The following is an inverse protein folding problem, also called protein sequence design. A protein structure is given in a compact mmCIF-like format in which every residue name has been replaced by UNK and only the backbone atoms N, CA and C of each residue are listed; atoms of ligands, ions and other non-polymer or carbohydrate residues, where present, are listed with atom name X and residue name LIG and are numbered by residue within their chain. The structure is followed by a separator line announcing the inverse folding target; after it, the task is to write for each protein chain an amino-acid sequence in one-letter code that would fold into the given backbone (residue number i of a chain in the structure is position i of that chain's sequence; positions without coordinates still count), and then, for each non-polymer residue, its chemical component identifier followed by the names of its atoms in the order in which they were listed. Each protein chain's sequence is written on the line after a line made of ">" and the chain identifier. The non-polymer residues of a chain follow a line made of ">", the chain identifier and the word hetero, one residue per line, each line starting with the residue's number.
data_IF_435215169383
#
_entry.id   IF_435215169383
#
_cell.length_a   1.000
_cell.length_b   1.000
_cell.length_c   1.000
_cell.angle_alpha   90.00
_cell.angle_beta   90.00
_cell.angle_gamma   90.00
#
_symmetry.space_group_name_H-M   'P 1'
#
loop_
_entity.id
_entity.type
_entity.pdbx_description
1 polymer ?
#
# COMPACT_ATOMS: atom_id res chain seq x y z
N UNK A 1 -12.95 -14.00 48.89
CA UNK A 1 -13.02 -14.86 47.36
C UNK A 1 -11.73 -14.89 46.56
N UNK A 2 -11.25 -16.67 46.46
CA UNK A 2 -10.08 -16.91 46.25
C UNK A 2 -10.13 -16.59 44.16
N UNK A 3 -9.46 -15.55 43.55
CA UNK A 3 -9.15 -15.91 42.53
C UNK A 3 -8.52 -17.11 41.87
N UNK A 4 -9.07 -17.57 41.17
CA UNK A 4 -8.62 -18.95 40.59
C UNK A 4 -7.49 -18.54 39.45
N UNK A 5 -6.39 -18.46 39.56
CA UNK A 5 -5.24 -18.28 38.43
C UNK A 5 -5.32 -19.05 37.30
N UNK A 6 -6.06 -20.23 37.44
CA UNK A 6 -5.98 -21.21 36.42
C UNK A 6 -7.21 -20.63 35.10
N UNK A 7 -8.49 -19.67 35.74
CA UNK A 7 -8.90 -19.46 34.88
C UNK A 7 -8.98 -17.58 34.03
N UNK A 8 -7.70 -17.07 34.74
CA UNK A 8 -7.01 -16.04 34.23
C UNK A 8 -5.87 -16.24 32.71
N UNK A 9 -5.28 -17.51 33.16
CA UNK A 9 -3.97 -17.69 32.68
C UNK A 9 -3.83 -17.54 30.80
N UNK A 10 -5.56 -18.15 30.45
CA UNK A 10 -5.62 -17.50 28.85
C UNK A 10 -5.79 -16.81 28.91
N UNK A 11 -6.50 -15.60 29.29
CA UNK A 11 -6.69 -13.85 29.20
C UNK A 11 -5.23 -12.95 29.44
N UNK A 12 -4.35 -13.40 30.16
CA UNK A 12 -3.15 -13.35 30.66
C UNK A 12 -2.50 -13.43 29.16
N UNK A 13 -2.37 -14.46 28.83
CA UNK A 13 -1.55 -14.95 27.38
C UNK A 13 -1.65 -14.35 26.47
N UNK A 14 -3.17 -14.59 25.85
CA UNK A 14 -3.81 -13.44 24.97
C UNK A 14 -3.45 -11.57 25.61
N UNK A 15 -3.32 -11.69 26.54
CA UNK A 15 -2.43 -10.22 26.91
C UNK A 15 -1.28 -10.00 26.45
N UNK A 16 -0.74 -11.11 26.70
CA UNK A 16 0.68 -10.46 26.44
C UNK A 16 1.25 -10.76 25.02
N UNK A 17 0.12 -11.74 24.24
CA UNK A 17 0.56 -11.92 23.05
C UNK A 17 0.30 -10.88 22.13
N UNK A 18 -0.89 -10.01 22.76
CA UNK A 18 -1.89 -9.09 22.21
C UNK A 18 -0.64 -7.82 21.90
N UNK A 19 -0.34 -7.39 23.27
CA UNK A 19 1.40 -6.34 23.02
C UNK A 19 2.23 -6.48 23.21
N UNK A 20 2.41 -8.00 22.73
CA UNK A 20 4.41 -8.08 21.76
C UNK A 20 4.46 -7.28 21.35
N UNK A 21 3.92 -6.86 19.77
CA UNK A 21 3.71 -6.37 18.84
C UNK A 21 4.51 -4.49 18.93
N UNK A 22 3.64 -3.88 20.18
CA UNK A 22 3.25 -2.41 20.79
C UNK A 22 4.58 -2.67 21.23
N UNK A 23 5.18 -3.84 22.36
CA UNK A 23 6.60 -3.74 22.97
C UNK A 23 7.44 -3.98 21.86
N UNK A 24 7.38 -4.35 20.93
CA UNK A 24 8.66 -4.94 19.92
C UNK A 24 8.96 -3.26 19.09
N UNK A 25 7.58 -3.18 18.79
CA UNK A 25 7.59 -1.39 18.35
C UNK A 25 8.21 -0.36 19.38
N UNK A 26 8.01 -0.18 20.61
CA UNK A 26 8.46 0.61 21.53
C UNK A 26 10.27 0.40 21.36
N UNK A 27 10.57 -1.07 21.80
CA UNK A 27 11.80 -1.41 21.99
C UNK A 27 12.62 -1.57 20.92
N UNK A 28 12.32 -1.22 19.64
CA UNK A 28 13.37 -1.49 18.46
C UNK A 28 13.33 -2.79 18.37
N UNK A 29 12.79 -3.92 18.38
CA UNK A 29 13.05 -5.25 18.59
C UNK A 29 12.45 -6.05 17.47
N UNK A 30 12.99 -5.77 16.09
CA UNK A 30 11.95 -6.28 14.85
C UNK A 30 11.93 -7.54 14.75
N UNK A 31 12.84 -8.78 15.73
CA UNK A 31 12.63 -10.14 15.64
C UNK A 31 11.08 -10.51 16.81
N UNK A 32 10.64 -9.76 17.39
CA UNK A 32 9.30 -9.79 18.59
C UNK A 32 8.55 -9.26 17.51
N UNK A 33 8.62 -8.26 17.27
CA UNK A 33 7.32 -8.13 16.42
C UNK A 33 7.31 -8.48 15.06
N UNK A 34 8.19 -9.39 14.46
CA UNK A 34 7.48 -10.36 13.20
C UNK A 34 6.59 -11.55 13.81
N UNK A 35 7.39 -12.02 14.99
CA UNK A 35 6.88 -13.13 15.32
C UNK A 35 5.62 -12.99 16.15
N UNK A 36 5.37 -11.93 16.92
CA UNK A 36 3.91 -11.52 17.76
C UNK A 36 2.71 -11.29 15.94
N UNK A 37 3.45 -10.49 14.76
CA UNK A 37 2.89 -10.57 13.65
C UNK A 37 2.39 -12.12 13.31
N UNK A 38 3.28 -12.64 13.26
CA UNK A 38 3.10 -14.12 12.43
C UNK A 38 1.94 -15.24 13.23
N UNK A 39 2.11 -14.21 14.36
CA UNK A 39 0.74 -15.33 15.11
C UNK A 39 -0.69 -14.74 14.73
N UNK A 40 -0.70 -13.25 14.26
CA UNK A 40 -1.87 -12.55 13.82
C UNK A 40 -2.93 -12.59 15.54
N UNK A 41 -2.28 -12.55 16.47
CA UNK A 41 -3.19 -12.20 17.69
C UNK A 41 -3.27 -11.11 18.51
N UNK A 42 -1.76 -10.21 17.62
CA UNK A 42 -0.86 -9.24 18.38
C UNK A 42 -1.27 -8.39 17.40
N UNK A 43 -2.36 -7.81 17.31
CA UNK A 43 -3.33 -6.80 16.26
C UNK A 43 -2.00 -5.50 16.46
N UNK A 44 -1.46 -4.93 16.15
CA UNK A 44 -0.86 -3.35 16.20
C UNK A 44 -1.85 -2.54 14.67
N UNK A 45 -2.51 -1.67 14.97
CA UNK A 45 -3.75 -1.27 13.63
C UNK A 45 -2.65 -0.48 13.12
N UNK A 46 -2.51 0.06 12.30
CA UNK A 46 -1.17 0.53 11.66
C UNK A 46 -2.06 1.40 10.38
N UNK A 47 -3.04 1.23 10.27
CA UNK A 47 -3.87 1.80 8.50
C UNK A 47 -4.32 3.01 8.65
N UNK A 48 -3.99 3.77 9.43
CA UNK A 48 -3.73 5.23 9.34
C UNK A 48 -2.51 5.63 10.36
N UNK A 49 -1.55 5.14 10.15
CA UNK A 49 0.05 5.38 10.01
C UNK A 49 1.07 5.96 9.02
N UNK A 50 1.55 6.60 9.55
CA UNK A 50 3.13 7.10 8.67
C UNK A 50 3.99 6.18 8.62
N UNK A 51 4.13 5.11 7.65
CA UNK A 51 5.33 4.44 7.18
C UNK A 51 6.80 5.11 6.72
N UNK A 52 7.74 5.11 6.89
CA UNK A 52 9.16 5.98 6.67
C UNK A 52 8.63 7.32 5.40
N UNK A 53 8.00 8.10 6.36
CA UNK A 53 7.61 9.58 6.41
C UNK A 53 5.96 9.65 5.63
N UNK A 54 5.97 8.22 5.03
CA UNK A 54 3.98 7.98 3.87
C UNK A 54 3.23 8.20 4.43
N UNK A 55 2.36 8.79 4.75
CA UNK A 55 0.86 8.52 5.10
C UNK A 55 -0.08 8.80 4.21
N UNK A 56 -0.75 7.38 3.28
CA UNK A 56 -1.04 7.07 2.47
C UNK A 56 -2.98 7.81 2.70
N UNK A 57 -3.42 7.83 3.85
CA UNK A 57 -4.68 8.48 3.81
C UNK A 57 -5.25 9.87 3.34
N UNK A 58 -3.56 10.83 3.51
CA UNK A 58 -3.78 12.11 3.01
C UNK A 58 -2.96 12.52 1.60
N UNK A 59 -2.26 11.57 1.08
CA UNK A 59 -1.45 11.43 -0.27
C UNK A 59 -2.59 11.61 -1.08
N UNK A 60 -2.32 12.55 -2.23
CA UNK A 60 -2.99 12.44 -3.71
C UNK A 60 -2.36 11.56 -4.30
N UNK A 61 -2.61 10.77 -5.08
CA UNK A 61 -2.05 10.23 -6.13
C UNK A 61 -2.23 10.43 -7.54
N UNK A 62 -1.58 10.94 -8.61
CA UNK A 62 -1.75 10.99 -10.03
C UNK A 62 -0.90 10.22 -10.83
N UNK A 63 -1.89 9.34 -11.22
CA UNK A 63 -1.42 8.42 -12.97
C UNK A 63 -0.85 9.43 -13.77
N UNK A 64 0.17 9.71 -14.51
CA UNK A 64 0.32 10.20 -15.92
C UNK A 64 0.94 9.73 -16.72
N UNK A 65 0.39 10.07 -18.04
CA UNK A 65 1.54 8.50 -19.03
C UNK A 65 1.50 9.85 -20.39
N UNK A 66 1.99 9.65 -21.70
CA UNK A 66 2.10 9.63 -22.88
C UNK A 66 1.31 9.10 -23.74
N UNK A 67 -0.17 9.81 -24.23
CA UNK A 67 -1.12 8.44 -25.38
C UNK A 67 -0.15 8.46 -26.60
N UNK A 68 -0.74 7.70 -27.21
CA UNK A 68 0.02 7.12 -28.95
C UNK A 68 0.43 8.56 -29.51
N UNK A 69 -0.54 9.08 -29.18
CA UNK A 69 -0.04 10.36 -30.52
C UNK A 69 0.18 11.72 -29.65
N UNK A 70 1.11 10.78 -29.00
CA UNK A 70 1.90 11.68 -28.05
C UNK A 70 1.56 13.12 -26.97
N UNK A 71 0.07 13.05 -26.95
CA UNK A 71 -0.68 13.89 -25.96
C UNK A 71 -0.12 13.60 -24.59
N UNK A 72 -0.17 14.24 -23.98
CA UNK A 72 0.21 13.94 -22.02
C UNK A 72 -1.27 13.70 -21.64
N UNK A 73 -1.31 12.84 -20.94
CA UNK A 73 -2.36 11.99 -20.26
C UNK A 73 -2.27 12.12 -18.43
N UNK A 74 -3.18 12.49 -17.36
CA UNK A 74 -3.02 12.83 -16.28
C UNK A 74 -4.55 11.95 -15.92
N UNK A 75 -4.49 11.19 -14.97
CA UNK A 75 -5.39 10.89 -13.87
C UNK A 75 -5.13 10.53 -12.51
N UNK A 76 -5.99 11.50 -11.93
CA UNK A 76 -6.16 11.58 -10.64
C UNK A 76 -7.09 10.64 -9.81
N UNK A 77 -6.07 9.23 -8.69
CA UNK A 77 -6.82 8.66 -7.93
C UNK A 77 -7.26 9.10 -7.20
N UNK A 78 -8.42 9.44 -7.30
CA UNK A 78 -9.79 10.17 -6.36
C UNK A 78 -10.29 8.77 -5.39
N UNK A 79 -10.82 9.11 -4.37
CA UNK A 79 -11.68 8.27 -4.00
C UNK A 79 -12.76 7.79 -4.79
N UNK A 80 -13.32 8.57 -5.20
CA UNK A 80 -14.80 8.28 -6.02
C UNK A 80 -14.38 7.42 -7.55
N UNK A 81 -12.82 7.22 -7.88
CA UNK A 81 -12.60 6.24 -9.26
C UNK A 81 -12.39 5.09 -8.63
N UNK A 82 -11.39 5.21 -7.38
CA UNK A 82 -11.22 4.09 -6.82
C UNK A 82 -12.32 3.25 -5.92
N UNK A 83 -13.52 3.78 -5.39
CA UNK A 83 -14.37 3.02 -5.49
C UNK A 83 -14.96 2.02 -6.75
N UNK A 84 -15.22 2.85 -7.79
CA UNK A 84 -15.37 2.02 -8.92
C UNK A 84 -14.55 1.09 -9.27
N UNK A 85 -13.58 0.55 -8.30
CA UNK A 85 -12.63 -0.63 -8.91
C UNK A 85 -13.80 -2.07 -8.45
N UNK A 86 -13.79 -3.32 -9.28
CA UNK A 86 -14.78 -4.70 -9.15
C UNK A 86 -13.87 -5.51 -8.15
N UNK A 87 -14.48 -6.15 -7.84
CA UNK A 87 -14.38 -7.72 -7.77
C UNK A 87 -14.01 -7.47 -5.95
N UNK A 88 -13.63 -8.69 -5.49
CA UNK A 88 -13.53 -9.22 -4.08
C UNK A 88 -12.26 -7.68 -3.53
N UNK A 89 -12.52 -7.65 -2.11
CA UNK A 89 -11.93 -7.04 -1.47
C UNK A 89 -10.56 -7.07 -1.84
N UNK A 90 -9.81 -8.26 -1.58
CA UNK A 90 -8.43 -8.63 -1.63
C UNK A 90 -7.78 -8.31 -3.11
N UNK A 91 -8.50 -7.93 -3.60
CA UNK A 91 -8.16 -7.37 -5.35
C UNK A 91 -7.77 -5.73 -5.11
N UNK A 92 -9.20 -5.20 -4.72
CA UNK A 92 -9.01 -3.73 -4.34
C UNK A 92 -8.00 -3.22 -3.82
N UNK A 93 -7.46 -4.19 -2.46
CA UNK A 93 -6.67 -3.99 -1.62
C UNK A 93 -5.39 -4.23 -2.20
N UNK A 94 -4.92 -5.68 -3.22
CA UNK A 94 -3.87 -5.45 -3.53
C UNK A 94 -3.45 -4.29 -4.59
N UNK A 95 -4.58 -4.01 -5.46
CA UNK A 95 -4.19 -2.65 -6.13
C UNK A 95 -4.06 -1.43 -5.21
N UNK A 96 -5.07 -1.02 -4.19
CA UNK A 96 -4.87 0.11 -3.28
C UNK A 96 -3.41 0.23 -2.85
N UNK A 97 -2.76 -1.32 -2.26
CA UNK A 97 -1.54 -1.24 -1.61
C UNK A 97 -0.35 -0.60 -2.74
N UNK A 98 0.02 -1.70 -3.81
CA UNK A 98 0.68 -0.91 -5.02
C UNK A 98 0.71 0.70 -5.20
N UNK A 99 -0.22 1.14 -5.21
CA UNK A 99 -0.77 2.50 -5.54
C UNK A 99 -0.03 3.39 -4.72
N UNK A 100 -0.63 3.05 -3.13
CA UNK A 100 -0.51 4.03 -2.20
C UNK A 100 0.86 4.12 -1.51
N UNK A 101 0.76 2.48 -1.16
CA UNK A 101 2.51 2.26 -0.86
C UNK A 101 3.51 1.79 -1.70
N UNK A 102 3.60 2.19 -2.87
CA UNK A 102 4.17 1.70 -3.88
C UNK A 102 5.64 2.65 -3.54
N UNK A 103 5.62 3.77 -2.61
CA UNK A 103 6.77 4.17 -2.15
C UNK A 103 7.76 3.50 -1.44
N UNK A 104 7.06 2.97 -0.17
CA UNK A 104 7.72 2.45 0.66
C UNK A 104 8.10 0.78 0.25
N UNK A 105 7.18 0.24 -0.68
CA UNK A 105 7.64 -0.58 -1.57
C UNK A 105 8.89 -0.77 -2.30
N UNK A 106 8.98 0.25 -3.10
CA UNK A 106 10.06 0.58 -3.85
C UNK A 106 11.55 0.50 -2.68
N UNK A 107 11.85 0.86 -1.89
CA UNK A 107 12.57 0.85 -0.94
C UNK A 107 13.27 -0.25 -0.41
N UNK A 108 13.08 -1.22 -1.14
CA UNK A 108 13.76 -2.51 -1.37
C UNK A 108 13.36 -3.15 -2.41
N UNK A 109 14.37 -4.42 -2.54
CA UNK A 109 14.30 -5.55 -3.82
C UNK A 109 13.23 -6.28 -4.00
N UNK A 110 12.35 -6.58 -3.02
CA UNK A 110 11.45 -7.61 -3.14
C UNK A 110 10.09 -7.01 -2.58
N UNK A 111 10.34 -5.81 -2.33
CA UNK A 111 9.24 -4.90 -2.37
C UNK A 111 9.06 -4.29 -3.61
N UNK A 112 9.77 -3.82 -4.61
CA UNK A 112 10.36 -3.11 -5.70
C UNK A 112 9.23 -4.47 -6.54
N UNK A 113 9.77 -5.82 -6.35
CA UNK A 113 9.32 -6.82 -7.16
C UNK A 113 7.84 -7.22 -7.24
N UNK A 114 7.19 -6.84 -5.97
CA UNK A 114 5.73 -6.89 -5.69
C UNK A 114 5.33 -5.98 -6.23
N UNK A 115 5.49 -4.55 -6.10
CA UNK A 115 5.07 -3.52 -6.45
C UNK A 115 4.84 -3.83 -8.31
N UNK A 116 6.07 -4.14 -8.67
CA UNK A 116 6.40 -4.70 -10.61
C UNK A 116 5.20 -5.40 -10.96
N UNK A 117 4.53 -6.55 -10.02
CA UNK A 117 3.96 -7.48 -10.71
C UNK A 117 2.45 -7.03 -10.23
N UNK A 118 2.33 -6.29 -9.50
CA UNK A 118 0.72 -5.99 -8.99
C UNK A 118 0.59 -4.55 -10.58
N UNK A 119 1.76 -3.32 -10.51
CA UNK A 119 1.36 -2.50 -11.35
C UNK A 119 1.57 -2.84 -12.78
N UNK A 120 2.19 -3.77 -13.35
CA UNK A 120 2.59 -4.61 -14.73
C UNK A 120 0.78 -4.87 -15.25
N UNK A 121 0.38 -5.99 -14.17
CA UNK A 121 -0.64 -6.16 -14.42
C UNK A 121 -1.79 -5.53 -13.99
N UNK A 122 -2.04 -4.60 -13.53
CA UNK A 122 -3.05 -3.41 -13.70
C UNK A 122 -2.86 -2.45 -14.74
N UNK A 123 -1.67 -2.08 -15.13
CA UNK A 123 -1.26 -1.10 -16.11
C UNK A 123 -1.22 -1.72 -17.64
N UNK A 124 -0.50 -2.34 -17.68
CA UNK A 124 0.02 -2.79 -18.95
C UNK A 124 -1.04 -4.10 -19.26
N UNK A 125 -0.56 -4.20 -20.84
CA UNK A 125 -1.60 -5.10 -21.43
C UNK A 125 -2.94 -4.95 -21.46
N UNK A 126 -4.16 -6.23 -20.83
CA UNK A 126 -5.14 -5.76 -20.80
C UNK A 126 -5.96 -4.46 -19.88
N UNK A 127 -4.92 -4.33 -19.23
CA UNK A 127 -4.57 -3.29 -17.94
C UNK A 127 -5.59 -2.98 -17.47
N UNK A 128 -6.77 -3.81 -16.68
CA UNK A 128 -7.69 -3.70 -15.88
C UNK A 128 -8.12 -2.93 -14.91
N UNK A 129 -6.54 -2.25 -14.28
CA UNK A 129 -6.98 -1.33 -13.56
C UNK A 129 -7.28 -0.17 -13.93
N UNK A 130 -6.43 0.47 -15.63
CA UNK A 130 -7.26 1.49 -15.93
C UNK A 130 -8.31 1.70 -16.93
N UNK A 131 -8.70 0.40 -17.18
CA UNK A 131 -10.03 0.29 -17.72
C UNK A 131 -11.24 0.55 -16.39
N UNK A 132 -10.95 0.29 -15.45
CA UNK A 132 -11.82 0.75 -14.04
C UNK A 132 -11.61 2.13 -13.51
N UNK A 133 -10.18 2.07 -13.32
CA UNK A 133 -10.21 4.08 -13.24
C UNK A 133 -10.70 4.84 -14.57
N UNK A 134 -11.00 4.36 -15.53
CA UNK A 134 -11.95 5.39 -16.10
C UNK A 134 -10.58 5.50 -17.88
N UNK A 135 -9.78 5.13 -17.97
CA UNK A 135 -8.76 5.26 -18.80
C UNK A 135 -8.93 4.70 -20.23
N UNK A 136 -9.56 5.55 -21.58
CA UNK A 136 -9.99 5.14 -22.60
C UNK A 136 -8.72 3.78 -23.46
N UNK A 137 -8.92 2.97 -23.51
CA UNK A 137 -8.10 2.08 -24.26
C UNK A 137 -7.20 2.64 -25.23
N UNK A 138 -8.17 3.29 -26.90
CA UNK A 138 -6.77 4.50 -27.53
C UNK A 138 -5.79 5.20 -26.72
N UNK A 139 -6.13 5.69 -25.77
CA UNK A 139 -5.25 6.63 -25.10
C UNK A 139 -4.26 6.21 -24.49
N UNK A 140 -4.17 4.62 -24.15
CA UNK A 140 -3.31 3.86 -23.43
C UNK A 140 -1.39 4.24 -23.52
N UNK A 141 -0.81 4.93 -23.02
CA UNK A 141 0.98 4.60 -23.05
C UNK A 141 1.14 2.91 -22.89
N UNK A 142 2.63 2.91 -23.19
CA UNK A 142 3.54 1.96 -22.88
C UNK A 142 4.56 1.84 -21.61
N UNK A 143 4.64 3.83 -20.81
CA UNK A 143 5.03 4.35 -19.83
C UNK A 143 4.12 4.97 -19.18
N UNK A 144 4.11 4.58 -17.52
CA UNK A 144 3.18 5.18 -16.36
C UNK A 144 4.47 5.95 -15.68
N UNK A 145 3.94 7.44 -14.93
CA UNK A 145 4.28 7.52 -13.38
C UNK A 145 3.28 7.75 -12.79
N UNK A 146 3.65 7.23 -11.78
CA UNK A 146 2.59 7.45 -10.51
C UNK A 146 3.35 8.73 -9.58
N UNK A 147 2.59 9.58 -9.88
CA UNK A 147 2.83 10.98 -8.53
C UNK A 147 2.34 10.89 -6.81
N UNK A 148 2.85 11.41 -6.27
CA UNK A 148 2.81 10.90 -4.95
C UNK A 148 3.00 12.38 -4.35
N UNK A 149 1.99 13.22 -4.14
CA UNK A 149 1.94 14.64 -3.15
C UNK A 149 1.30 14.79 -1.99
N UNK A 150 2.48 14.86 -0.82
CA UNK A 150 1.85 14.43 0.41
C UNK A 150 1.24 16.06 0.78
N UNK A 151 0.31 16.14 2.08
CA UNK A 151 -1.11 17.55 2.60
C UNK A 151 0.42 18.29 2.22
N UNK A 152 0.02 19.81 2.46
CA UNK A 152 0.53 20.94 2.50
C UNK A 152 1.50 20.91 3.78
N UNK A 153 3.26 20.86 3.40
CA UNK A 153 3.89 21.03 5.23
C UNK A 153 4.27 19.39 5.28
N UNK A 154 4.62 18.85 4.44
CA UNK A 154 5.09 17.25 4.84
C UNK A 154 5.81 16.57 3.29
N UNK A 155 6.88 16.26 4.05
CA UNK A 155 7.99 15.80 2.54
C UNK A 155 8.14 14.46 2.74
N UNK A 156 8.30 13.79 1.53
CA UNK A 156 8.75 12.47 1.40
C UNK A 156 10.25 12.09 1.50
N UNK A 157 10.62 12.70 2.20
CA UNK A 157 12.08 12.86 2.69
C UNK A 157 13.30 11.18 2.54
N UNK A 158 12.03 9.47 2.83
CA UNK A 158 12.38 8.57 3.04
C UNK A 158 11.88 7.60 1.97
N UNK A 159 11.13 8.13 0.89
CA UNK A 159 10.34 7.26 0.17
C UNK A 159 10.55 8.15 -1.50
N UNK A 160 10.89 7.47 -2.52
CA UNK A 160 10.43 8.54 -3.42
C UNK A 160 8.88 8.91 -3.75
N UNK A 161 9.20 9.68 -4.30
CA UNK A 161 7.77 10.61 -4.70
C UNK A 161 7.29 10.59 -6.13
N UNK A 162 7.83 9.51 -7.07
CA UNK A 162 7.49 9.16 -8.09
C UNK A 162 7.87 7.97 -8.37
N UNK A 163 6.67 7.10 -9.19
CA UNK A 163 7.36 5.37 -9.31
C UNK A 163 6.80 5.02 -10.95
N UNK A 164 7.68 4.91 -11.43
CA UNK A 164 7.89 4.39 -12.82
C UNK A 164 7.28 3.21 -13.27
N UNK A 165 6.39 2.57 -14.40
CA UNK A 165 5.91 1.43 -14.97
C UNK A 165 5.88 1.41 -16.16
N UNK A 166 6.83 0.88 -16.51
CA UNK A 166 6.88 0.45 -18.19
C UNK A 166 6.50 -0.51 -18.79
N UNK A 167 5.97 -0.95 -19.65
CA UNK A 167 4.75 -2.18 -19.82
C UNK A 167 6.35 -2.58 -20.99
N UNK A 168 6.08 -4.01 -20.92
CA UNK A 168 6.60 -4.33 -22.03
C UNK A 168 6.29 -4.84 -23.17
N UNK A 169 7.38 -4.94 -24.24
CA UNK A 169 7.26 -4.64 -25.41
C UNK A 169 6.62 -6.32 -26.22
#
# INVERSE_FOLDING_TARGET
>A
MRISWRRWLPATLLLVIGLAQIVGDLAGLPKLKGFAAATMLSPAPKVFSTTKGLETFSTSFTLSWQAPDGTPRELPITQARYSQLEGPYNRRNVYGAALAYGPVLATSDDGMALFRSVATHGLCGDAPLLDELGAEPHDRGTHYVIHYEPRPGLRLDEVPDTLEVRCPS
#
